data_IF_126085001702
#
_entry.id   IF_126085001702
#
_cell.length_a   1.000
_cell.length_b   1.000
_cell.length_c   1.000
_cell.angle_alpha   90.00
_cell.angle_beta   90.00
_cell.angle_gamma   90.00
#
_symmetry.space_group_name_H-M   'P 1'
#
loop_
_entity.id
_entity.type
_entity.pdbx_description
1 polymer ?
#
# COMPACT_ATOMS: atom_id res chain seq x y z
N UNK A 1 18.43 -28.88 46.09
CA UNK A 1 18.79 -27.54 46.56
C UNK A 1 19.87 -27.05 46.76
N UNK A 2 20.74 -25.93 45.64
CA UNK A 2 21.74 -25.88 45.75
C UNK A 2 22.01 -24.27 45.16
N UNK A 3 22.14 -23.31 46.43
CA UNK A 3 22.50 -21.68 46.12
C UNK A 3 24.12 -21.45 45.85
N UNK A 4 23.80 -21.24 44.73
CA UNK A 4 25.22 -20.57 44.08
C UNK A 4 25.16 -18.56 44.11
N UNK A 5 26.03 -18.56 45.01
CA UNK A 5 25.89 -16.82 45.31
C UNK A 5 26.98 -15.87 43.77
N UNK A 6 26.58 -15.47 43.63
CA UNK A 6 27.63 -14.74 42.36
C UNK A 6 27.70 -13.54 43.48
N UNK A 7 28.97 -13.42 43.22
CA UNK A 7 29.66 -12.02 43.82
C UNK A 7 30.25 -11.59 42.30
N UNK A 8 29.65 -10.44 42.46
CA UNK A 8 29.95 -9.18 41.18
C UNK A 8 31.27 -8.36 42.09
N UNK A 9 32.41 -8.69 41.35
CA UNK A 9 33.62 -7.37 41.18
C UNK A 9 33.23 -6.37 40.66
N UNK A 10 33.09 -5.10 41.53
CA UNK A 10 33.00 -3.63 41.47
C UNK A 10 34.13 -3.25 40.93
N UNK A 11 34.83 -3.38 39.70
CA UNK A 11 36.22 -2.85 38.91
C UNK A 11 35.82 -1.25 38.55
N UNK A 12 37.30 -0.44 39.72
CA UNK A 12 36.88 1.16 39.71
C UNK A 12 37.75 1.52 38.73
N UNK A 13 36.81 2.02 38.09
CA UNK A 13 38.08 3.05 36.71
C UNK A 13 38.18 4.47 37.00
N UNK A 14 39.72 4.60 36.45
CA UNK A 14 40.66 5.75 37.03
C UNK A 14 40.12 6.95 36.54
N UNK A 15 39.60 7.79 37.24
CA UNK A 15 39.30 8.88 37.20
C UNK A 15 39.64 10.42 36.10
N UNK A 16 40.61 9.77 35.59
CA UNK A 16 41.73 10.63 34.64
C UNK A 16 41.48 11.10 32.99
N UNK A 17 40.93 9.98 32.80
CA UNK A 17 40.13 9.74 31.04
C UNK A 17 39.01 10.72 31.12
N UNK A 18 37.94 11.04 31.92
CA UNK A 18 36.62 11.52 32.30
C UNK A 18 36.49 13.13 30.98
N UNK A 19 37.84 13.50 31.14
CA UNK A 19 38.11 14.86 30.21
C UNK A 19 38.30 14.79 28.84
N UNK A 20 38.62 14.11 28.20
CA UNK A 20 39.03 13.88 26.84
C UNK A 20 38.02 13.45 26.05
N UNK A 21 37.14 12.71 26.93
CA UNK A 21 35.63 12.24 26.32
C UNK A 21 34.23 13.34 25.99
N UNK A 22 34.63 14.44 26.68
CA UNK A 22 33.92 15.66 26.76
C UNK A 22 33.56 16.35 25.95
N UNK A 23 35.20 16.46 25.39
CA UNK A 23 35.21 17.65 23.98
C UNK A 23 34.64 16.56 22.67
N UNK A 24 35.15 15.69 22.67
CA UNK A 24 34.51 14.79 21.49
C UNK A 24 32.99 14.58 21.30
N UNK A 25 32.82 15.16 21.92
CA UNK A 25 30.53 14.47 22.09
C UNK A 25 30.23 16.22 22.01
N UNK A 26 30.73 17.11 22.05
CA UNK A 26 30.11 18.49 21.49
C UNK A 26 30.00 18.58 19.85
N UNK A 27 30.73 17.59 19.14
CA UNK A 27 31.06 17.67 17.07
C UNK A 27 29.50 17.36 16.45
N UNK A 28 28.64 16.16 17.37
CA UNK A 28 27.57 15.78 16.71
C UNK A 28 26.09 16.18 16.60
N UNK A 29 26.48 17.73 17.47
CA UNK A 29 24.46 18.66 17.30
C UNK A 29 24.66 19.08 15.83
N UNK A 30 25.16 19.42 14.87
CA UNK A 30 25.23 20.40 13.73
C UNK A 30 24.98 19.51 12.37
N UNK A 31 23.32 19.08 12.31
CA UNK A 31 23.33 18.31 11.53
C UNK A 31 21.86 17.77 11.49
N UNK A 32 21.09 18.30 11.94
CA UNK A 32 19.76 18.04 11.61
C UNK A 32 19.41 18.95 10.19
N UNK A 33 19.57 17.58 9.74
CA UNK A 33 18.96 17.84 8.44
C UNK A 33 17.13 18.14 8.07
N UNK A 34 16.73 19.49 8.14
CA UNK A 34 15.20 18.98 8.13
C UNK A 34 14.40 17.87 7.09
N UNK A 35 13.92 16.80 6.98
CA UNK A 35 13.47 15.91 6.74
C UNK A 35 12.51 16.64 6.15
N UNK A 36 12.84 17.49 4.79
CA UNK A 36 11.73 17.63 3.98
C UNK A 36 10.23 16.70 3.96
N UNK A 37 9.71 17.13 4.46
CA UNK A 37 7.90 16.27 4.66
C UNK A 37 7.53 16.56 3.33
N UNK A 38 7.55 15.46 2.83
CA UNK A 38 7.17 15.25 1.45
C UNK A 38 5.59 15.45 1.42
N UNK A 39 4.81 17.00 0.28
CA UNK A 39 3.68 17.19 0.57
C UNK A 39 2.70 16.38 -0.08
N UNK A 40 1.95 15.58 0.26
CA UNK A 40 0.77 14.18 -0.62
C UNK A 40 0.51 14.60 -1.77
N UNK A 41 0.52 14.25 -3.12
CA UNK A 41 0.33 14.14 -4.13
C UNK A 41 -1.29 14.53 -4.01
N UNK A 42 -1.98 15.68 -4.79
CA UNK A 42 -3.30 15.49 -4.59
C UNK A 42 -3.89 14.50 -5.69
N UNK A 43 -5.08 13.83 -4.73
CA UNK A 43 -5.35 12.11 -5.98
C UNK A 43 -6.31 13.25 -7.05
N UNK A 44 -5.88 12.16 -8.48
CA UNK A 44 -6.56 12.83 -9.40
C UNK A 44 -8.46 12.61 -9.07
N UNK A 45 -8.53 13.54 -9.69
CA UNK A 45 -10.45 13.05 -10.00
C UNK A 45 -10.74 12.53 -11.56
N UNK A 46 -9.60 12.24 -12.52
CA UNK A 46 -9.54 11.55 -13.40
C UNK A 46 -8.42 10.76 -13.49
N UNK A 47 -7.88 9.92 -13.90
CA UNK A 47 -7.02 9.33 -14.65
C UNK A 47 -6.35 8.94 -15.61
N UNK A 48 -5.28 9.58 -16.12
CA UNK A 48 -5.00 9.38 -17.54
C UNK A 48 -4.61 7.98 -18.12
N UNK A 49 -5.47 7.70 -19.04
CA UNK A 49 -5.03 6.45 -19.88
C UNK A 49 -4.02 6.78 -20.86
N UNK A 50 -2.62 6.52 -20.99
CA UNK A 50 -1.44 6.75 -22.02
C UNK A 50 -0.86 5.76 -22.36
N UNK A 51 -0.71 5.99 -24.11
CA UNK A 51 0.54 4.72 -24.94
C UNK A 51 1.79 5.23 -24.13
N UNK A 52 2.79 4.45 -24.80
CA UNK A 52 4.13 4.20 -24.26
C UNK A 52 5.11 5.54 -24.30
N UNK A 53 4.86 6.27 -25.47
CA UNK A 53 5.38 7.75 -25.69
C UNK A 53 4.23 8.91 -24.83
N UNK A 54 3.81 8.67 -23.81
CA UNK A 54 2.92 9.63 -23.37
C UNK A 54 1.66 9.96 -23.55
N UNK A 55 1.01 9.85 -24.59
CA UNK A 55 0.34 10.62 -25.13
C UNK A 55 -1.06 9.95 -24.61
N UNK A 56 -2.25 10.96 -23.77
CA UNK A 56 -3.74 10.43 -23.31
C UNK A 56 -4.04 9.78 -24.80
N UNK A 57 -4.68 8.34 -24.53
CA UNK A 57 -5.60 7.97 -25.10
C UNK A 57 -7.25 7.95 -24.26
N UNK A 58 -7.32 7.60 -23.45
CA UNK A 58 -8.42 8.21 -23.16
C UNK A 58 -8.59 8.74 -21.13
N UNK A 59 -9.52 8.59 -20.20
CA UNK A 59 -9.26 9.31 -18.92
C UNK A 59 -10.32 8.28 -18.43
N UNK A 60 -10.25 8.03 -17.36
CA UNK A 60 -11.22 7.03 -16.22
C UNK A 60 -11.63 8.14 -15.03
N UNK A 61 -13.13 7.79 -15.00
CA UNK A 61 -13.44 8.71 -13.49
C UNK A 61 -12.67 8.92 -12.38
N UNK A 62 -12.22 9.27 -11.40
CA UNK A 62 -11.28 9.06 -10.16
C UNK A 62 -12.06 9.51 -9.02
N UNK A 63 -11.48 9.67 -8.08
CA UNK A 63 -10.27 8.95 -7.21
C UNK A 63 -10.06 7.25 -7.46
N UNK A 64 -9.20 6.93 -8.11
CA UNK A 64 -9.17 5.63 -8.03
C UNK A 64 -8.13 4.63 -6.97
N UNK A 65 -8.14 4.08 -6.39
CA UNK A 65 -8.18 2.95 -4.92
C UNK A 65 -8.30 1.84 -5.75
N UNK A 66 -6.79 1.29 -5.75
CA UNK A 66 -6.37 -0.10 -6.07
C UNK A 66 -5.35 -1.09 -5.03
N UNK A 67 -5.51 -2.17 -4.65
CA UNK A 67 -4.71 -3.01 -3.62
C UNK A 67 -3.43 -3.01 -4.42
N UNK A 68 -2.32 -3.33 -4.04
CA UNK A 68 -1.49 -3.67 -4.38
C UNK A 68 -0.72 -4.73 -3.49
N UNK A 69 -1.16 -6.42 -4.44
CA UNK A 69 -0.70 -7.43 -4.06
C UNK A 69 0.29 -8.79 -4.79
N UNK A 70 1.42 -9.31 -3.98
CA UNK A 70 2.05 -10.09 -4.55
C UNK A 70 1.24 -11.70 -4.52
N UNK A 71 -0.04 -11.47 -4.29
CA UNK A 71 -0.79 -13.29 -4.27
C UNK A 71 -1.12 -13.16 -5.75
N UNK A 72 -0.65 -14.35 -5.98
CA UNK A 72 -1.08 -15.09 -7.22
C UNK A 72 -2.32 -15.27 -7.59
N UNK A 73 -3.03 -15.66 -8.85
CA UNK A 73 -3.96 -16.40 -9.55
C UNK A 73 -4.59 -17.64 -8.44
N UNK A 74 -3.76 -18.27 -7.76
CA UNK A 74 -3.96 -19.15 -6.86
C UNK A 74 -4.67 -18.83 -5.70
N UNK A 75 -4.52 -17.81 -5.54
CA UNK A 75 -4.17 -16.91 -4.12
C UNK A 75 -3.33 -17.44 -3.36
N UNK A 76 -2.13 -17.87 -3.38
CA UNK A 76 -0.41 -17.75 -3.22
C UNK A 76 0.43 -16.55 -3.05
N UNK A 77 0.80 -16.08 -1.35
CA UNK A 77 1.66 -15.39 -1.60
C UNK A 77 2.80 -15.50 -2.11
N UNK A 78 2.82 -14.86 -3.91
CA UNK A 78 4.55 -15.12 -4.23
C UNK A 78 5.52 -14.23 -3.72
N UNK A 79 4.92 -13.45 -3.54
CA UNK A 79 5.57 -12.01 -3.32
C UNK A 79 5.26 -11.63 -2.14
N UNK A 80 6.20 -11.06 -0.93
CA UNK A 80 5.93 -9.86 0.02
C UNK A 80 5.65 -8.33 0.29
N UNK A 81 6.87 -8.16 -0.92
CA UNK A 81 7.55 -7.22 -1.22
C UNK A 81 7.41 -7.08 -2.80
N UNK A 82 7.21 -5.38 -3.07
CA UNK A 82 6.49 -5.17 -4.33
C UNK A 82 8.03 -3.99 -4.55
N UNK A 83 8.33 -3.99 -5.90
CA UNK A 83 8.82 -2.66 -6.15
C UNK A 83 8.53 -2.32 -6.91
N UNK A 84 7.85 -0.85 -6.49
CA UNK A 84 7.49 0.33 -7.49
C UNK A 84 9.11 0.87 -8.45
N UNK A 85 8.81 0.67 -9.47
CA UNK A 85 9.51 1.27 -10.94
C UNK A 85 9.51 2.77 -11.10
N UNK A 86 10.65 3.39 -11.70
CA UNK A 86 11.23 4.44 -11.64
C UNK A 86 10.33 4.71 -12.64
N UNK A 87 10.00 4.32 -14.22
CA UNK A 87 9.55 4.29 -15.02
C UNK A 87 8.98 3.00 -15.61
N UNK A 88 7.75 3.12 -16.55
CA UNK A 88 6.67 2.05 -16.84
C UNK A 88 7.40 1.09 -17.86
N UNK A 89 8.57 0.54 -17.35
CA UNK A 89 9.52 -0.57 -18.26
C UNK A 89 9.52 -1.84 -17.34
N UNK A 90 9.41 -3.07 -17.38
CA UNK A 90 9.90 -4.09 -16.62
C UNK A 90 11.23 -3.92 -16.15
N UNK A 91 12.32 -2.94 -17.64
CA UNK A 91 13.40 -3.04 -17.30
C UNK A 91 14.29 -1.93 -16.42
N UNK A 92 13.21 -0.92 -15.89
CA UNK A 92 13.51 0.50 -15.68
C UNK A 92 14.35 -0.11 -13.89
N UNK A 93 14.51 1.08 -13.59
CA UNK A 93 15.65 0.92 -12.32
C UNK A 93 14.45 1.15 -10.92
N UNK A 94 14.87 0.11 -10.21
CA UNK A 94 13.69 0.12 -8.39
C UNK A 94 13.82 1.29 -8.30
N UNK A 95 12.53 1.76 -8.08
CA UNK A 95 12.44 2.89 -6.67
C UNK A 95 12.42 2.54 -5.43
N UNK A 96 10.85 2.68 -5.15
CA UNK A 96 10.78 2.27 -3.76
C UNK A 96 10.37 0.71 -3.62
N UNK A 97 9.97 0.14 -2.29
CA UNK A 97 9.85 -1.05 -1.99
C UNK A 97 8.35 -1.02 -1.07
N UNK A 98 7.19 -1.62 -1.17
CA UNK A 98 6.38 -1.67 -0.25
C UNK A 98 5.95 -2.88 -0.15
N UNK A 99 5.04 -3.22 0.75
CA UNK A 99 4.66 -4.31 1.19
C UNK A 99 3.44 -4.72 0.68
N UNK A 100 3.06 -5.91 0.63
CA UNK A 100 2.03 -5.85 -0.48
C UNK A 100 0.67 -6.21 0.72
N UNK A 101 -0.50 -5.77 -0.09
CA UNK A 101 -1.73 -5.18 0.97
C UNK A 101 -2.03 -3.62 1.08
N UNK A 102 -1.28 -3.36 0.63
CA UNK A 102 -1.35 -2.17 0.40
C UNK A 102 -1.94 -1.11 -0.26
N UNK A 103 -2.97 -0.29 0.42
CA UNK A 103 -3.82 0.50 -0.75
C UNK A 103 -3.23 1.68 -1.41
N UNK A 104 -3.09 2.18 -2.48
CA UNK A 104 -2.64 3.02 -3.49
C UNK A 104 -3.48 3.74 -4.22
N UNK A 105 -3.47 4.99 -4.64
CA UNK A 105 -4.01 5.82 -5.32
C UNK A 105 -3.36 5.77 -6.84
N UNK A 106 -4.18 5.22 -8.33
CA UNK A 106 -3.69 5.76 -9.02
C UNK A 106 -3.77 6.76 -9.91
N UNK A 107 -2.66 7.31 -10.09
CA UNK A 107 -1.84 8.62 -10.71
C UNK A 107 -2.34 8.39 -12.18
N UNK A 108 -1.86 7.99 -12.92
CA UNK A 108 -1.78 7.15 -14.09
C UNK A 108 -1.72 5.79 -14.60
N UNK A 109 -2.07 5.55 -15.68
CA UNK A 109 -2.23 4.35 -16.51
C UNK A 109 -1.81 4.49 -17.88
N UNK A 110 -0.37 3.62 -18.07
CA UNK A 110 0.40 3.65 -18.95
C UNK A 110 0.21 2.62 -19.84
N UNK A 111 -0.03 2.39 -20.94
CA UNK A 111 0.33 1.19 -21.98
C UNK A 111 1.60 1.07 -22.82
N UNK A 112 2.13 0.04 -22.27
CA UNK A 112 3.36 -0.44 -23.51
C UNK A 112 3.44 -1.70 -23.89
N UNK A 113 4.58 -1.76 -24.50
CA UNK A 113 5.37 -3.49 -24.98
C UNK A 113 5.09 -3.58 -26.60
N UNK A 114 5.16 -4.61 -26.49
CA UNK A 114 4.50 -5.16 -28.07
C UNK A 114 2.93 -5.06 -28.01
N UNK A 115 2.71 -4.24 -29.00
CA UNK A 115 1.01 -4.16 -28.86
C UNK A 115 0.10 -3.72 -28.12
N UNK A 116 0.64 -2.58 -27.03
CA UNK A 116 0.08 -1.98 -26.15
C UNK A 116 -0.47 -3.04 -24.72
N UNK A 117 0.15 -4.27 -25.31
CA UNK A 117 -0.11 -5.51 -24.01
C UNK A 117 -0.15 -5.54 -22.95
N UNK A 118 1.20 -4.48 -22.48
CA UNK A 118 1.72 -4.44 -21.47
C UNK A 118 0.96 -3.26 -20.60
N UNK A 119 0.93 -3.13 -19.28
CA UNK A 119 0.11 -1.91 -18.87
C UNK A 119 1.36 -1.85 -17.16
N UNK A 120 1.40 -0.43 -17.16
CA UNK A 120 1.52 -0.34 -15.74
C UNK A 120 0.72 0.88 -15.27
N UNK A 121 0.56 0.96 -13.75
CA UNK A 121 0.22 2.06 -13.04
C UNK A 121 1.27 2.69 -12.46
N UNK A 122 1.40 4.33 -12.78
CA UNK A 122 1.64 5.04 -11.89
C UNK A 122 0.55 4.89 -10.28
N UNK A 123 1.31 4.93 -9.35
CA UNK A 123 0.34 4.60 -8.07
C UNK A 123 1.77 5.29 -6.62
N UNK A 124 0.38 6.17 -5.59
CA UNK A 124 1.00 6.61 -4.39
C UNK A 124 0.38 5.95 -3.09
N UNK A 125 1.46 5.39 -2.21
CA UNK A 125 0.63 4.71 -1.67
C UNK A 125 0.15 5.00 -0.29
N UNK A 126 -0.48 5.07 0.38
CA UNK A 126 -0.76 5.75 1.72
C UNK A 126 -0.20 6.51 2.87
N UNK A 127 1.50 5.64 2.58
CA UNK A 127 2.40 6.02 2.92
C UNK A 127 3.26 7.65 2.22
N UNK A 128 3.08 7.64 1.15
CA UNK A 128 3.62 8.50 0.06
C UNK A 128 4.26 7.94 -0.93
N UNK A 129 4.51 6.44 -0.62
CA UNK A 129 5.30 6.12 -1.79
C UNK A 129 4.70 5.88 -2.98
N UNK A 130 6.17 6.84 -4.10
CA UNK A 130 5.21 7.00 -5.23
C UNK A 130 6.42 5.88 -6.44
N UNK A 131 5.64 5.47 -7.50
CA UNK A 131 6.57 4.72 -8.83
C UNK A 131 5.04 3.90 -9.56
N UNK A 132 5.64 3.42 -10.99
CA UNK A 132 5.18 2.32 -11.76
C UNK A 132 5.06 1.20 -10.83
N UNK A 133 4.45 0.16 -11.32
CA UNK A 133 4.08 -0.98 -10.82
C UNK A 133 2.97 -1.41 -12.29
N UNK A 134 3.59 -3.15 -12.29
CA UNK A 134 2.67 -4.15 -13.44
C UNK A 134 1.42 -4.10 -12.98
N UNK A 135 0.47 -4.38 -13.49
CA UNK A 135 -0.58 -4.42 -13.72
C UNK A 135 -1.11 -5.76 -13.09
N UNK A 136 -0.24 -7.09 -13.14
CA UNK A 136 0.12 -8.14 -12.53
C UNK A 136 0.20 -7.61 -10.70
N UNK A 137 0.14 -6.77 -10.50
CA UNK A 137 0.28 -6.21 -8.82
C UNK A 137 -0.94 -5.78 -8.62
N UNK A 138 -1.39 -5.15 -9.42
CA UNK A 138 -3.30 -4.34 -8.98
C UNK A 138 -4.00 -4.84 -8.98
N UNK A 139 -4.66 -4.75 -7.86
CA UNK A 139 -6.02 -5.40 -7.49
C UNK A 139 -7.08 -4.74 -7.55
N UNK A 140 -8.55 -4.33 -8.00
CA UNK A 140 -9.58 -3.40 -7.76
C UNK A 140 -10.21 -4.08 -6.74
N UNK A 141 -9.93 -5.15 -6.59
CA UNK A 141 -11.24 -6.34 -5.40
C UNK A 141 -10.31 -6.75 -4.41
N UNK A 142 -10.62 -6.28 -2.90
CA UNK A 142 -10.34 -6.95 -2.31
C UNK A 142 -11.42 -7.87 -1.65
N UNK A 143 -11.36 -8.87 -0.58
CA UNK A 143 -12.75 -9.34 0.09
C UNK A 143 -12.07 -9.13 1.42
N UNK A 144 -13.36 -8.93 2.38
CA UNK A 144 -13.43 -9.10 3.71
C UNK A 144 -12.93 -10.53 4.38
N UNK A 145 -12.23 -10.27 5.66
CA UNK A 145 -11.93 -12.06 6.25
C UNK A 145 -12.15 -11.25 8.04
N UNK A 146 -12.78 -11.87 8.49
CA UNK A 146 -12.88 -12.01 10.04
C UNK A 146 -12.52 -13.42 10.39
N UNK A 147 -11.84 -13.77 10.80
CA UNK A 147 -11.82 -15.43 11.46
C UNK A 147 -12.65 -15.30 12.81
N UNK A 148 -13.14 -16.42 12.36
CA UNK A 148 -13.98 -16.62 14.02
C UNK A 148 -15.57 -16.13 13.63
N UNK A 149 -16.03 -15.33 12.59
CA UNK A 149 -17.24 -14.84 12.09
C UNK A 149 -17.93 -15.18 10.66
N UNK A 150 -19.14 -15.07 10.92
CA UNK A 150 -19.46 -15.45 9.47
C UNK A 150 -20.10 -14.24 8.73
N UNK A 151 -19.71 -12.92 9.14
CA UNK A 151 -20.48 -11.70 8.49
C UNK A 151 -18.79 -10.74 9.13
N UNK A 152 -18.65 -9.66 8.25
CA UNK A 152 -17.93 -8.72 8.82
C UNK A 152 -18.81 -7.19 8.99
N UNK A 153 -18.55 -6.29 9.98
CA UNK A 153 -19.58 -5.32 10.13
C UNK A 153 -19.09 -4.31 9.10
N UNK A 154 -19.51 -3.66 9.03
CA UNK A 154 -19.51 -1.95 7.96
C UNK A 154 -19.57 -0.60 9.24
N UNK A 155 -19.53 -0.15 9.29
CA UNK A 155 -19.53 1.22 9.82
C UNK A 155 -20.03 2.57 8.99
N UNK A 156 -20.68 3.67 9.47
CA UNK A 156 -21.31 4.81 9.08
C UNK A 156 -20.14 5.67 9.03
N UNK A 157 -18.81 5.38 9.82
CA UNK A 157 -17.56 6.29 10.06
C UNK A 157 -16.49 5.55 10.92
N UNK A 158 -15.59 6.00 10.88
CA UNK A 158 -14.26 4.74 11.44
C UNK A 158 -14.74 5.33 13.10
N UNK A 159 -15.41 3.94 13.60
CA UNK A 159 -15.49 3.51 14.95
C UNK A 159 -17.02 4.05 15.23
N UNK A 160 -17.62 4.20 14.11
CA UNK A 160 -18.65 4.70 14.21
C UNK A 160 -20.20 3.59 14.94
N UNK A 161 -21.46 4.06 14.38
CA UNK A 161 -22.13 3.38 14.28
C UNK A 161 -22.80 1.86 13.25
N UNK A 162 -22.78 0.68 13.53
CA UNK A 162 -22.78 -0.13 13.02
C UNK A 162 -23.67 -0.16 12.07
N UNK A 163 -23.43 -0.30 10.37
CA UNK A 163 -25.19 0.41 8.88
C UNK A 163 -25.19 -0.90 8.30
N UNK A 164 -24.04 -1.60 8.50
CA UNK A 164 -24.02 -3.01 7.41
C UNK A 164 -23.52 -4.09 8.33
N UNK A 165 -24.22 -5.46 8.15
CA UNK A 165 -23.20 -6.90 7.92
C UNK A 165 -23.17 -7.26 6.68
N UNK A 166 -21.64 -7.51 5.93
CA UNK A 166 -21.46 -8.43 5.05
C UNK A 166 -20.94 -9.94 5.20
N UNK A 167 -21.59 -10.71 4.41
CA UNK A 167 -20.78 -12.04 4.81
C UNK A 167 -19.83 -11.99 4.66
N UNK A 168 -18.97 -12.94 5.61
CA UNK A 168 -17.06 -13.28 5.18
C UNK A 168 -17.17 -13.40 3.80
N UNK A 169 -15.53 -13.16 3.51
CA UNK A 169 -15.55 -13.17 2.04
C UNK A 169 -16.28 -12.44 0.98
N UNK A 170 -17.19 -11.85 1.50
CA UNK A 170 -17.62 -10.92 0.47
C UNK A 170 -16.14 -9.68 -0.37
N UNK A 171 -16.56 -9.98 -1.81
CA UNK A 171 -15.95 -8.92 -2.78
C UNK A 171 -16.26 -7.28 -2.72
N UNK A 172 -15.10 -6.36 -2.18
CA UNK A 172 -15.53 -5.04 -1.62
C UNK A 172 -14.28 -4.73 -2.77
N UNK A 173 -14.51 -3.51 -3.42
CA UNK A 173 -13.36 -2.19 -3.70
C UNK A 173 -13.11 -1.05 -2.64
N UNK A 174 -11.83 -0.94 -2.44
CA UNK A 174 -11.81 0.03 -1.59
C UNK A 174 -11.92 1.23 -2.18
N UNK A 175 -12.31 2.64 -1.62
CA UNK A 175 -12.85 4.18 -1.97
C UNK A 175 -12.00 5.12 -1.36
N UNK A 176 -11.50 4.64 0.11
CA UNK A 176 -10.93 5.71 0.73
C UNK A 176 -10.39 4.95 1.95
N UNK A 177 -8.94 4.59 1.71
CA UNK A 177 -7.84 4.37 3.16
C UNK A 177 -7.53 5.29 3.74
N UNK A 178 -7.98 5.53 5.31
CA UNK A 178 -7.39 6.11 6.18
C UNK A 178 -6.17 5.86 6.71
N UNK A 179 -5.51 6.54 7.13
CA UNK A 179 -3.74 6.05 8.43
C UNK A 179 -4.56 5.68 9.18
N UNK A 180 -5.73 6.20 10.12
CA UNK A 180 -6.20 5.64 11.20
C UNK A 180 -6.35 4.08 11.50
N UNK A 181 -5.57 3.83 9.97
CA UNK A 181 -6.37 2.10 9.96
C UNK A 181 -7.47 1.73 9.99
N UNK A 182 -8.40 2.75 8.88
CA UNK A 182 -9.99 2.20 8.84
C UNK A 182 -10.30 2.64 7.36
N UNK A 183 -11.10 1.56 6.23
CA UNK A 183 -10.59 1.94 4.68
C UNK A 183 -12.81 1.98 4.70
N UNK A 184 -12.75 2.85 3.78
CA UNK A 184 -14.22 2.94 3.26
C UNK A 184 -13.84 2.06 2.00
N UNK A 185 -14.90 1.47 1.80
CA UNK A 185 -15.58 0.12 1.06
C UNK A 185 -16.51 -0.12 0.47
N UNK A 186 -16.96 -0.83 -0.61
CA UNK A 186 -18.13 -0.94 -1.33
C UNK A 186 -18.08 -2.11 -2.19
N UNK A 187 -19.05 -2.76 -1.50
CA UNK A 187 -19.47 -4.36 -1.31
C UNK A 187 -19.70 -4.58 -3.38
N UNK A 188 -19.08 -5.38 -4.32
CA UNK A 188 -19.59 -5.29 -5.55
C UNK A 188 -20.69 -5.73 -5.75
N UNK A 189 -21.71 -6.57 -5.17
CA UNK A 189 -22.54 -7.19 -5.19
C UNK A 189 -23.99 -6.52 -5.34
N UNK A 190 -24.13 -5.70 -4.15
CA UNK A 190 -25.38 -4.83 -4.15
C UNK A 190 -24.83 -3.16 -3.78
N UNK A 191 -23.70 -2.98 -3.85
CA UNK A 191 -23.35 -1.64 -3.93
C UNK A 191 -23.05 -0.83 -2.49
N UNK A 192 -23.19 -1.70 -1.26
CA UNK A 192 -23.43 -1.33 0.20
C UNK A 192 -21.97 -0.66 0.63
N UNK A 193 -22.15 0.90 0.82
CA UNK A 193 -21.00 1.05 1.39
C UNK A 193 -20.87 1.50 3.05
N UNK A 194 -19.33 1.53 3.49
CA UNK A 194 -19.63 1.66 4.63
C UNK A 194 -17.63 1.66 5.26
N UNK A 195 -17.53 1.71 6.28
CA UNK A 195 -15.97 1.83 6.62
C UNK A 195 -15.89 0.30 7.39
N UNK A 196 -14.80 -0.28 7.47
CA UNK A 196 -13.65 -0.86 8.22
C UNK A 196 -12.70 -1.24 8.26
N UNK A 197 -12.51 -1.80 9.35
CA UNK A 197 -10.98 -1.72 9.80
C UNK A 197 -10.06 -2.31 8.83
N UNK A 198 -9.12 -1.72 8.81
CA UNK A 198 -7.79 -2.34 7.44
C UNK A 198 -7.77 -3.55 7.42
N UNK A 199 -7.32 -4.30 8.90
CA UNK A 199 -6.96 -5.50 8.70
C UNK A 199 -7.81 -7.01 8.40
N UNK A 200 -9.44 -6.48 8.19
CA UNK A 200 -10.14 -7.19 7.80
C UNK A 200 -10.37 -6.98 6.23
N UNK A 201 -9.68 -6.33 5.37
CA UNK A 201 -9.32 -6.36 3.96
C UNK A 201 -7.92 -6.63 3.58
N UNK A 202 -8.70 -8.05 2.78
CA UNK A 202 -7.42 -9.12 2.38
C UNK A 202 -7.22 -9.06 0.81
N UNK A 203 -6.36 -9.59 0.54
CA UNK A 203 -6.18 -9.61 -1.28
C UNK A 203 -6.90 -10.28 -1.87
N UNK A 204 -7.54 -9.79 -2.84
CA UNK A 204 -8.13 -10.85 -3.69
C UNK A 204 -7.26 -11.64 -5.21
N UNK A 205 -7.23 -13.19 -4.75
CA UNK A 205 -6.43 -13.72 -6.12
C UNK A 205 -6.98 -13.10 -7.42
N UNK A 206 -8.13 -12.65 -7.38
CA UNK A 206 -8.87 -12.34 -8.38
C UNK A 206 -8.28 -11.30 -9.18
N UNK A 207 -7.86 -11.07 -10.26
CA UNK A 207 -6.85 -10.01 -10.93
C UNK A 207 -8.23 -9.01 -11.62
N UNK A 208 -8.74 -8.25 -11.37
CA UNK A 208 -9.81 -7.19 -12.31
C UNK A 208 -8.89 -6.21 -13.25
N UNK A 209 -9.00 -5.79 -14.06
CA UNK A 209 -8.44 -5.01 -15.10
C UNK A 209 -8.91 -3.54 -15.22
N UNK A 210 -8.36 -1.92 -15.10
CA UNK A 210 -9.16 -1.18 -15.03
C UNK A 210 -10.02 -0.86 -16.25
N UNK A 211 -9.45 -1.18 -16.94
CA UNK A 211 -10.28 -1.29 -18.36
C UNK A 211 -11.38 -1.94 -18.68
N UNK A 212 -12.33 -2.14 -18.01
CA UNK A 212 -13.22 -2.81 -18.55
C UNK A 212 -14.36 -1.95 -19.02
N UNK A 213 -13.62 -1.04 -20.39
CA UNK A 213 -14.23 -1.29 -21.87
C UNK A 213 -14.44 -2.58 -22.32
N UNK A 214 -15.82 -2.90 -22.22
CA UNK A 214 -16.17 -4.41 -22.95
C UNK A 214 -15.35 -4.41 -24.30
N UNK A 215 -14.01 -5.30 -24.47
CA UNK A 215 -13.56 -5.93 -25.71
C UNK A 215 -15.09 -6.43 -26.27
N UNK A 216 -16.02 -5.94 -26.55
CA UNK A 216 -16.98 -6.15 -27.93
C UNK A 216 -16.33 -6.36 -29.10
N UNK A 217 -15.74 -7.60 -29.30
CA UNK A 217 -15.30 -8.58 -30.67
C UNK A 217 -16.16 -8.07 -31.46
N UNK A 218 -16.06 -7.72 -32.46
CA UNK A 218 -16.96 -7.54 -33.75
C UNK A 218 -16.82 -8.72 -34.33
#
# INVERSE_FOLDING_TARGET
MTKRNHVSRLTRIPMKQFLSLFLLCTAFLAGCTDVETAVPTPIPTAVAISDSSGETLAQQEGPLWVLLSGVDEHGLIAEHELTLLQEPDAAAAPGAIVHTGIPAAVLEIRHGGPQNLQRFYRVETVNGDTGWISDYYVRRVAYLYQADRETVPLFAAPAGQEVAQLPNISPVAVKQPDDGGWWLVQAIEDGTLGWVQADLVKESPQAEFLTNQSHEHP
#
